data_IF_055150995714
#
_entry.id   IF_055150995714
#
_cell.length_a   1.000
_cell.length_b   1.000
_cell.length_c   1.000
_cell.angle_alpha   90.00
_cell.angle_beta   90.00
_cell.angle_gamma   90.00
#
_symmetry.space_group_name_H-M   'P 1'
#
loop_
_entity.id
_entity.type
_entity.pdbx_description
1 polymer ?
#
# COMPACT_ATOMS: atom_id res chain seq x y z
N UNK A 1 -1.32 5.75 -30.37
CA UNK A 1 -2.02 4.85 -31.69
C UNK A 1 -3.84 5.46 -30.94
N UNK A 2 -4.24 6.29 -31.83
CA UNK A 2 -5.33 6.75 -30.94
C UNK A 2 -6.74 5.38 -31.22
N UNK A 3 -6.66 4.34 -32.31
CA UNK A 3 -7.35 3.15 -32.17
C UNK A 3 -6.72 1.96 -30.76
N UNK A 4 -5.64 2.48 -30.28
CA UNK A 4 -5.35 1.57 -29.02
C UNK A 4 -6.25 2.03 -27.99
N UNK A 5 -6.53 3.16 -27.82
CA UNK A 5 -7.84 3.03 -26.68
C UNK A 5 -8.76 2.76 -26.87
N UNK A 6 -9.58 2.87 -27.73
CA UNK A 6 -10.91 2.47 -28.55
C UNK A 6 -11.43 0.75 -28.36
N UNK A 7 -10.42 -0.09 -28.79
CA UNK A 7 -10.75 -1.35 -29.20
C UNK A 7 -9.18 -2.61 -28.33
N UNK A 8 -8.93 -2.09 -27.73
CA UNK A 8 -7.72 -3.19 -26.73
C UNK A 8 -7.24 -3.96 -27.85
N UNK A 9 -6.45 -3.78 -28.93
CA UNK A 9 -6.33 -4.60 -29.95
C UNK A 9 -4.68 -4.68 -29.91
N UNK A 10 -3.90 -3.71 -29.16
CA UNK A 10 -2.71 -3.81 -28.95
C UNK A 10 -1.70 -4.74 -28.70
N UNK A 11 -0.64 -5.36 -29.13
CA UNK A 11 0.15 -6.50 -28.78
C UNK A 11 0.66 -5.96 -27.15
N UNK A 12 0.44 -5.21 -26.72
CA UNK A 12 0.51 -4.83 -25.00
C UNK A 12 -0.06 -4.23 -24.57
N UNK A 13 -1.46 -4.47 -23.85
CA UNK A 13 -1.88 -3.49 -23.06
C UNK A 13 -1.10 -3.51 -21.73
N UNK A 14 -1.16 -2.31 -21.11
CA UNK A 14 0.05 -2.25 -20.14
C UNK A 14 -1.10 -1.39 -18.93
N UNK A 15 -2.22 -1.21 -18.95
CA UNK A 15 -2.59 -0.37 -17.79
C UNK A 15 -4.19 -0.44 -18.10
N UNK A 16 -4.68 0.04 -17.22
CA UNK A 16 -6.57 0.12 -17.10
C UNK A 16 -7.36 0.55 -18.35
N UNK A 17 -8.08 -0.42 -18.86
CA UNK A 17 -8.73 0.22 -20.01
C UNK A 17 -10.37 -0.03 -19.83
N UNK A 18 -11.00 0.85 -21.10
CA UNK A 18 -12.81 0.50 -21.25
C UNK A 18 -13.16 -1.13 -20.77
N UNK A 19 -12.16 -2.23 -21.30
CA UNK A 19 -12.71 -3.63 -21.35
C UNK A 19 -12.68 -3.68 -19.83
N UNK A 20 -11.26 -3.44 -18.96
CA UNK A 20 -12.01 -3.81 -17.68
C UNK A 20 -12.74 -3.15 -16.73
N UNK A 21 -13.26 -1.52 -17.06
CA UNK A 21 -14.51 -1.46 -16.76
C UNK A 21 -15.88 -1.96 -17.14
N UNK A 22 -15.93 -2.37 -18.11
CA UNK A 22 -17.11 -3.24 -18.71
C UNK A 22 -17.14 -4.71 -17.74
N UNK A 23 -16.27 -5.15 -17.72
CA UNK A 23 -15.80 -6.99 -16.79
C UNK A 23 -16.05 -5.77 -15.13
N UNK A 24 -15.84 -4.86 -14.58
CA UNK A 24 -15.93 -4.65 -13.42
C UNK A 24 -17.32 -4.34 -13.41
N UNK A 25 -18.26 -3.79 -14.43
CA UNK A 25 -19.36 -3.39 -13.98
C UNK A 25 -20.62 -4.60 -14.41
N UNK A 26 -19.88 -5.63 -15.31
CA UNK A 26 -20.61 -6.94 -15.68
C UNK A 26 -20.90 -7.68 -13.98
N UNK A 27 -19.71 -7.85 -13.51
CA UNK A 27 -19.28 -8.21 -12.22
C UNK A 27 -20.17 -7.95 -10.57
N UNK A 28 -21.12 -6.33 -11.05
CA UNK A 28 -21.66 -5.76 -10.17
C UNK A 28 -20.96 -5.29 -9.02
N UNK A 29 -19.77 -4.58 -9.73
CA UNK A 29 -18.76 -3.48 -8.92
C UNK A 29 -18.72 -2.79 -9.66
N UNK A 30 -18.22 -1.50 -8.83
CA UNK A 30 -18.17 0.10 -9.03
C UNK A 30 -17.19 0.91 -8.38
N UNK A 31 -15.96 -0.05 -8.08
CA UNK A 31 -15.08 0.43 -7.72
C UNK A 31 -13.59 0.22 -7.86
N UNK A 32 -12.67 0.69 -8.00
CA UNK A 32 -10.90 -0.01 -8.11
C UNK A 32 -9.93 0.84 -6.38
N UNK A 33 -8.95 -0.04 -6.09
CA UNK A 33 -7.85 0.57 -5.52
C UNK A 33 -6.97 0.55 -6.30
N UNK A 34 -6.32 2.08 -6.86
CA UNK A 34 -5.45 2.32 -7.40
C UNK A 34 -4.34 2.71 -6.64
N UNK A 35 -3.06 1.88 -7.25
CA UNK A 35 -1.84 1.88 -6.39
C UNK A 35 -0.77 3.20 -7.40
N UNK A 36 -0.71 4.27 -6.60
CA UNK A 36 0.00 5.30 -6.78
C UNK A 36 1.30 5.30 -6.07
N UNK A 37 2.21 4.34 -6.27
CA UNK A 37 3.63 4.12 -5.71
C UNK A 37 4.38 5.73 -5.76
N UNK A 38 4.79 5.72 -4.17
CA UNK A 38 5.53 7.69 -4.29
C UNK A 38 6.59 7.20 -4.93
N UNK A 39 7.82 5.96 -4.75
CA UNK A 39 8.99 6.32 -5.74
C UNK A 39 8.68 6.61 -7.35
N UNK A 40 6.93 5.98 -7.66
CA UNK A 40 6.92 6.13 -9.40
C UNK A 40 6.67 8.02 -9.61
N UNK A 41 5.83 8.11 -8.75
CA UNK A 41 5.08 9.41 -8.39
C UNK A 41 5.75 10.56 -8.62
N UNK A 42 6.68 10.75 -7.65
CA UNK A 42 7.98 11.28 -6.99
C UNK A 42 9.32 10.67 -7.09
N UNK A 43 9.80 10.70 -7.62
CA UNK A 43 11.42 9.74 -8.58
C UNK A 43 12.56 10.58 -7.50
N UNK A 44 12.12 12.41 -7.50
CA UNK A 44 12.79 13.36 -6.92
C UNK A 44 12.44 14.25 -5.89
N UNK A 45 13.41 14.54 -4.84
CA UNK A 45 12.68 15.34 -4.27
C UNK A 45 12.47 17.04 -4.58
N UNK A 46 11.47 16.62 -5.23
CA UNK A 46 10.89 18.47 -6.30
C UNK A 46 9.35 18.36 -5.92
N UNK A 47 8.86 19.64 -5.67
CA UNK A 47 7.86 20.19 -5.81
C UNK A 47 6.65 19.96 -7.09
N UNK A 48 6.91 18.68 -7.24
CA UNK A 48 6.69 18.03 -8.27
C UNK A 48 6.04 16.55 -8.55
N UNK A 49 5.47 15.92 -9.24
CA UNK A 49 4.64 14.83 -9.88
C UNK A 49 5.76 14.69 -11.46
N UNK A 50 6.47 13.27 -11.39
CA UNK A 50 6.60 13.25 -12.25
C UNK A 50 5.30 13.47 -13.62
N UNK A 51 5.94 13.76 -14.62
CA UNK A 51 4.77 14.85 -15.79
C UNK A 51 4.29 13.45 -16.61
N UNK A 52 5.31 11.61 -16.90
CA UNK A 52 4.67 10.84 -17.45
C UNK A 52 3.74 9.68 -16.00
N UNK A 53 4.22 9.87 -15.05
CA UNK A 53 3.39 9.25 -14.09
C UNK A 53 1.63 10.16 -13.97
N UNK A 54 1.52 11.61 -14.51
CA UNK A 54 0.62 12.80 -14.15
C UNK A 54 -0.34 12.45 -15.17
N UNK A 55 0.46 12.25 -16.55
CA UNK A 55 -0.39 11.82 -17.85
C UNK A 55 -1.30 10.53 -17.94
N UNK A 56 -0.38 9.43 -17.24
CA UNK A 56 -0.90 8.04 -16.63
C UNK A 56 -2.37 8.00 -16.20
N UNK A 57 -2.27 8.89 -14.88
CA UNK A 57 -2.98 9.19 -13.79
C UNK A 57 -4.47 9.70 -14.18
N UNK A 58 -4.27 10.66 -14.84
CA UNK A 58 -5.48 11.59 -15.52
C UNK A 58 -6.14 10.57 -16.66
N UNK A 59 -5.28 10.15 -17.45
CA UNK A 59 -5.78 8.59 -18.26
C UNK A 59 -6.83 7.98 -17.68
N UNK A 60 -6.22 7.19 -16.65
CA UNK A 60 -6.69 6.35 -15.76
C UNK A 60 -8.36 7.12 -15.13
N UNK A 61 -7.90 8.28 -14.68
CA UNK A 61 -9.26 8.86 -13.59
C UNK A 61 -10.10 9.43 -15.06
N UNK A 62 -9.96 10.18 -15.91
CA UNK A 62 -10.93 10.29 -17.17
C UNK A 62 -11.67 9.23 -17.56
N UNK A 63 -11.17 7.85 -17.92
CA UNK A 63 -12.30 7.00 -18.47
C UNK A 63 -12.63 6.93 -16.49
N UNK A 64 -12.50 6.68 -15.38
CA UNK A 64 -13.17 6.48 -14.89
C UNK A 64 -14.09 7.26 -13.76
N UNK A 65 -13.92 8.38 -14.59
CA UNK A 65 -14.99 9.65 -14.49
C UNK A 65 -16.28 9.37 -15.40
N UNK A 66 -15.93 9.17 -17.07
CA UNK A 66 -16.87 8.49 -17.90
C UNK A 66 -17.81 7.52 -17.41
N UNK A 67 -17.27 6.64 -16.73
CA UNK A 67 -17.92 5.46 -16.55
C UNK A 67 -18.40 5.00 -15.04
N UNK A 68 -18.06 6.15 -14.18
CA UNK A 68 -19.48 6.31 -13.14
C UNK A 68 -18.08 4.73 -12.49
N UNK A 69 -16.82 4.40 -12.69
CA UNK A 69 -16.03 3.82 -11.54
C UNK A 69 -15.14 4.62 -10.50
N UNK A 70 -15.64 4.63 -9.10
CA UNK A 70 -14.71 4.94 -8.18
C UNK A 70 -13.58 4.27 -8.08
N UNK A 71 -12.67 5.50 -7.69
CA UNK A 71 -10.89 4.96 -7.60
C UNK A 71 -10.97 5.92 -6.24
N UNK A 72 -10.09 4.67 -5.22
CA UNK A 72 -9.47 5.54 -4.12
C UNK A 72 -7.76 5.22 -4.86
N UNK A 73 -7.07 5.96 -4.26
CA UNK A 73 -5.62 6.66 -4.87
C UNK A 73 -4.59 5.70 -3.40
N UNK A 74 -4.36 4.44 -3.76
CA UNK A 74 -3.31 4.05 -2.52
C UNK A 74 -2.01 4.20 -2.51
N UNK A 75 -1.32 4.80 -2.02
CA UNK A 75 0.28 4.75 -1.58
C UNK A 75 1.24 3.77 -1.59
N UNK A 76 0.75 2.81 -2.55
CA UNK A 76 1.36 1.26 -2.41
C UNK A 76 2.38 0.66 -1.98
N UNK A 77 2.82 0.09 -1.18
CA UNK A 77 4.34 -0.24 -0.70
C UNK A 77 4.54 -1.69 -0.10
N UNK A 78 5.54 -2.61 -0.58
CA UNK A 78 5.94 -3.06 0.80
C UNK A 78 7.06 -3.29 0.88
N UNK A 79 7.47 -3.33 2.65
CA UNK A 79 8.12 -3.44 3.59
C UNK A 79 9.21 -2.05 3.30
N UNK A 80 8.26 -0.74 3.19
CA UNK A 80 8.86 0.65 2.90
C UNK A 80 9.64 0.87 1.97
N UNK A 81 10.28 0.72 1.30
CA UNK A 81 11.39 1.05 0.43
C UNK A 81 12.27 0.52 -0.15
N UNK A 82 12.82 0.63 -1.56
CA UNK A 82 13.63 0.18 -1.92
C UNK A 82 15.11 -0.71 -1.61
N UNK A 83 15.85 0.51 -0.80
CA UNK A 83 16.96 0.36 -0.30
C UNK A 83 16.83 -0.90 0.97
N UNK A 84 15.31 -0.94 1.62
CA UNK A 84 15.65 -2.47 2.33
C UNK A 84 15.08 -3.61 1.75
N UNK A 85 14.96 -3.65 0.55
CA UNK A 85 14.76 -4.41 -0.89
C UNK A 85 12.99 -4.84 -0.24
N UNK A 86 12.25 -3.87 0.33
CA UNK A 86 10.66 -3.35 -0.31
C UNK A 86 10.75 -2.51 -1.32
N UNK A 87 9.54 -1.90 -1.36
CA UNK A 87 9.10 -0.61 -2.45
C UNK A 87 8.06 -0.02 -1.78
N UNK A 88 7.54 1.13 -2.60
CA UNK A 88 6.92 2.40 -1.90
C UNK A 88 7.59 3.72 -1.88
N UNK A 89 8.41 4.03 -1.00
CA UNK A 89 9.39 4.92 -0.93
C UNK A 89 10.32 5.20 -1.81
N UNK A 90 10.50 6.49 -2.10
CA UNK A 90 11.24 6.43 -3.26
C UNK A 90 13.09 6.85 -2.58
N UNK A 91 13.86 6.76 -3.22
CA UNK A 91 15.67 5.86 -2.74
C UNK A 91 15.90 7.28 -2.72
N UNK A 92 15.41 8.31 -2.21
CA UNK A 92 15.72 9.69 -2.72
C UNK A 92 15.36 9.68 -1.00
N UNK A 93 14.34 9.31 -0.36
CA UNK A 93 14.24 9.25 1.11
C UNK A 93 14.61 8.42 2.28
N UNK A 94 15.50 7.44 1.46
CA UNK A 94 16.86 6.37 1.84
C UNK A 94 17.92 6.85 2.15
N UNK A 95 18.44 8.09 1.05
CA UNK A 95 19.50 8.76 0.79
C UNK A 95 19.35 10.33 1.88
N UNK A 96 18.19 10.43 2.55
CA UNK A 96 18.32 11.36 3.73
C UNK A 96 18.08 10.32 5.16
N UNK A 97 17.38 9.44 5.46
CA UNK A 97 16.84 9.00 6.22
C UNK A 97 18.22 7.98 6.93
N UNK A 98 18.86 7.06 5.92
CA UNK A 98 19.61 6.48 6.52
C UNK A 98 20.55 5.83 5.11
N UNK A 99 21.60 7.07 4.99
CA UNK A 99 22.62 6.88 3.65
C UNK A 99 23.65 6.03 4.13
N UNK A 100 23.80 5.76 5.66
CA UNK A 100 25.12 5.13 6.30
C UNK A 100 24.43 3.40 6.09
N UNK A 101 23.54 3.01 5.44
CA UNK A 101 22.83 1.54 5.64
C UNK A 101 22.62 1.03 4.16
N UNK A 102 22.96 2.28 3.16
CA UNK A 102 22.27 1.68 1.65
C UNK A 102 23.53 0.95 1.34
N UNK A 103 23.17 -0.31 0.63
CA UNK A 103 23.80 -1.08 -0.12
C UNK A 103 24.54 -2.03 1.16
N UNK A 104 24.35 -2.51 2.56
CA UNK A 104 24.38 -2.96 3.44
C UNK A 104 24.19 -4.39 3.86
N UNK A 105 24.49 -5.10 4.14
CA UNK A 105 23.70 -6.36 4.95
C UNK A 105 22.51 -6.13 6.09
N UNK A 106 21.58 -5.97 5.77
CA UNK A 106 20.30 -5.76 5.98
C UNK A 106 20.29 -5.99 7.96
N UNK A 107 19.71 -5.30 8.76
CA UNK A 107 20.04 -5.90 10.04
C UNK A 107 18.37 -5.59 10.74
N UNK A 108 18.24 -6.71 11.68
CA UNK A 108 17.06 -6.59 12.61
C UNK A 108 17.39 -5.60 13.69
N UNK A 109 17.46 -4.26 13.99
CA UNK A 109 17.84 -3.77 15.53
C UNK A 109 16.85 -4.45 16.40
N UNK A 110 17.28 -4.00 18.31
CA UNK A 110 16.30 -4.01 18.98
C UNK A 110 14.61 -2.59 18.46
N UNK A 111 13.64 -2.80 18.90
CA UNK A 111 12.76 -4.01 19.96
C UNK A 111 12.70 -4.99 19.02
N UNK A 112 12.74 -5.43 17.67
CA UNK A 112 12.23 -6.61 16.70
C UNK A 112 12.48 -7.93 16.20
N UNK A 113 14.19 -7.48 16.90
CA UNK A 113 15.03 -8.12 17.29
C UNK A 113 14.75 -9.54 18.56
N UNK A 114 13.60 -8.57 18.79
CA UNK A 114 13.20 -10.27 20.00
C UNK A 114 11.93 -10.95 19.57
N UNK A 115 11.54 -10.32 17.91
CA UNK A 115 10.37 -11.36 17.13
C UNK A 115 10.87 -12.30 16.33
N UNK A 116 11.30 -13.52 16.61
CA UNK A 116 11.60 -14.05 15.76
C UNK A 116 11.55 -14.46 14.27
N UNK A 117 10.27 -13.73 13.87
CA UNK A 117 9.26 -13.52 12.77
C UNK A 117 10.01 -12.75 11.67
N UNK A 118 10.31 -11.46 12.76
CA UNK A 118 10.88 -10.27 11.95
C UNK A 118 12.52 -10.43 11.81
N UNK A 119 13.38 -11.05 12.47
CA UNK A 119 14.82 -11.17 11.91
C UNK A 119 14.83 -11.76 10.84
N UNK A 120 15.68 -10.65 10.02
CA UNK A 120 15.93 -10.54 9.05
C UNK A 120 16.81 -11.98 8.39
N UNK A 121 17.91 -12.39 9.41
CA UNK A 121 18.77 -13.52 9.12
C UNK A 121 18.03 -14.68 9.58
N UNK A 122 16.75 -14.70 9.51
CA UNK A 122 15.69 -15.84 9.89
C UNK A 122 14.73 -16.16 8.48
N UNK A 123 14.99 -15.25 7.32
CA UNK A 123 14.34 -15.01 6.30
C UNK A 123 14.91 -15.91 5.01
N UNK A 124 13.82 -16.63 4.57
CA UNK A 124 14.14 -17.12 3.62
C UNK A 124 14.67 -16.93 2.57
N UNK A 125 16.34 -17.31 2.09
CA UNK A 125 17.17 -16.77 0.69
C UNK A 125 18.13 -16.25 1.33
N UNK A 126 17.87 -15.28 2.54
CA UNK A 126 18.94 -14.59 3.78
C UNK A 126 20.22 -15.23 3.05
N UNK A 127 20.24 -16.89 3.67
CA UNK A 127 21.71 -17.04 3.14
C UNK A 127 22.35 -16.87 1.85
N UNK A 128 21.94 -16.68 1.17
CA UNK A 128 22.39 -16.23 -0.11
C UNK A 128 23.66 -14.99 -0.37
N UNK A 129 22.99 -14.32 0.15
CA UNK A 129 24.17 -13.30 0.54
C UNK A 129 25.15 -13.63 2.14
N UNK A 130 24.11 -13.46 2.94
CA UNK A 130 24.41 -13.18 4.21
C UNK A 130 24.98 -11.94 4.64
N UNK A 131 25.97 -12.11 5.28
CA UNK A 131 26.83 -10.71 5.69
C UNK A 131 27.78 -10.32 4.10
N UNK A 132 27.83 -10.97 3.14
CA UNK A 132 28.94 -10.49 2.38
C UNK A 132 28.57 -9.04 1.17
N UNK A 133 28.69 -8.08 2.06
CA UNK A 133 29.12 -6.10 1.93
C UNK A 133 29.43 -5.94 0.54
N UNK A 134 29.97 -7.50 -0.76
CA UNK A 134 30.36 -6.59 -1.88
C UNK A 134 29.13 -6.76 -2.63
N UNK A 135 28.58 -8.20 -2.20
CA UNK A 135 27.01 -8.38 -2.86
C UNK A 135 26.25 -7.09 -2.66
N UNK A 136 25.51 -6.74 -1.16
CA UNK A 136 25.09 -5.76 -0.75
C UNK A 136 25.45 -4.48 -1.60
N UNK A 137 26.31 -4.41 -1.62
CA UNK A 137 27.39 -3.03 -2.55
C UNK A 137 26.47 -2.91 -3.70
N UNK A 138 26.30 -3.96 -4.63
CA UNK A 138 26.10 -3.52 -6.14
C UNK A 138 24.54 -3.14 -6.16
N UNK A 139 24.44 -1.93 -7.13
CA UNK A 139 23.41 -1.20 -7.48
C UNK A 139 23.29 -0.46 -6.18
N UNK A 140 24.17 -0.07 -4.89
CA UNK A 140 23.56 0.74 -3.75
C UNK A 140 23.20 2.14 -4.41
N UNK A 141 22.43 2.50 -3.70
CA UNK A 141 21.87 4.00 -4.28
C UNK A 141 20.96 4.38 -5.54
N UNK A 142 20.31 3.20 -6.07
CA UNK A 142 19.46 2.51 -7.59
C UNK A 142 18.26 2.77 -7.26
N UNK A 143 17.35 3.58 -7.63
CA UNK A 143 16.03 4.03 -7.55
C UNK A 143 15.38 2.09 -7.61
N UNK A 144 15.72 1.46 -8.19
CA UNK A 144 15.38 0.32 -8.60
C UNK A 144 16.50 -0.99 -7.94
N UNK A 145 16.73 -0.45 -6.59
CA UNK A 145 17.46 -1.51 -6.40
C UNK A 145 17.88 -3.13 -5.17
N UNK A 146 15.85 -2.77 -4.86
CA UNK A 146 15.13 -3.74 -4.94
C UNK A 146 15.13 -5.15 -6.09
N UNK A 147 15.18 -4.85 -7.37
CA UNK A 147 15.08 -5.34 -8.54
C UNK A 147 16.19 -5.89 -8.82
N UNK A 148 17.13 -5.03 -9.00
CA UNK A 148 18.82 -5.35 -9.68
C UNK A 148 19.44 -6.50 -8.24
N UNK A 149 19.32 -5.61 -7.10
CA UNK A 149 20.08 -6.26 -6.47
C UNK A 149 20.01 -7.66 -6.08
N UNK A 150 21.06 -8.68 -6.13
CA UNK A 150 20.70 -10.77 -6.17
C UNK A 150 20.08 -10.62 -4.85
N UNK A 151 20.78 -10.35 -3.88
CA UNK A 151 20.38 -10.07 -2.19
C UNK A 151 19.00 -9.69 -1.74
N UNK A 152 18.44 -8.32 -2.59
CA UNK A 152 17.40 -8.13 -2.44
C UNK A 152 16.20 -9.36 -3.30
N UNK A 153 16.74 -9.62 -4.56
CA UNK A 153 16.06 -11.08 -5.30
C UNK A 153 15.53 -12.03 -4.12
N UNK A 154 16.94 -12.65 -3.69
CA UNK A 154 16.80 -13.73 -2.94
C UNK A 154 16.27 -13.70 -1.54
N UNK A 155 15.29 -12.63 -0.83
CA UNK A 155 15.04 -12.58 0.34
C UNK A 155 13.48 -12.14 0.33
N UNK A 156 13.36 -11.92 -1.43
CA UNK A 156 11.72 -11.09 -1.60
C UNK A 156 10.73 -12.53 -2.35
N UNK A 157 11.11 -13.60 -1.73
CA UNK A 157 9.74 -14.36 -1.79
C UNK A 157 10.13 -15.75 -0.72
N UNK A 158 9.22 -16.34 -0.57
CA UNK A 158 7.38 -16.02 -0.60
C UNK A 158 6.76 -15.39 0.76
N UNK A 159 7.32 -14.44 1.39
CA UNK A 159 6.93 -13.24 2.66
C UNK A 159 8.34 -12.44 3.20
N UNK A 160 8.44 -11.25 2.37
CA UNK A 160 9.27 -10.36 3.00
C UNK A 160 9.31 -9.96 3.70
N UNK A 161 7.96 -10.37 5.20
CA UNK A 161 7.59 -9.29 6.05
C UNK A 161 8.97 -9.03 7.48
N UNK A 162 10.00 -9.52 7.14
CA UNK A 162 10.91 -9.21 7.93
C UNK A 162 11.60 -7.97 7.72
N UNK A 163 11.88 -7.67 6.28
CA UNK A 163 13.14 -6.83 5.36
C UNK A 163 12.07 -5.47 6.17
N UNK A 164 10.67 -5.04 6.36
CA UNK A 164 9.85 -4.30 6.77
C UNK A 164 10.59 -3.40 8.65
N UNK A 165 10.92 -4.65 8.76
CA UNK A 165 11.39 -4.02 10.43
C UNK A 165 13.05 -4.04 10.45
N UNK A 166 13.60 -4.13 9.11
CA UNK A 166 15.15 -3.97 9.44
C UNK A 166 15.44 -2.27 9.47
N UNK A 167 16.59 -2.39 10.05
CA UNK A 167 16.89 -1.10 10.87
C UNK A 167 17.02 -0.19 9.70
N UNK A 168 17.11 0.00 8.61
CA UNK A 168 16.92 1.26 7.38
C UNK A 168 15.44 0.50 7.17
N UNK A 169 14.66 0.22 6.90
CA UNK A 169 13.21 0.35 6.81
C UNK A 169 12.99 1.15 7.88
N UNK A 170 12.85 0.65 9.10
CA UNK A 170 12.67 1.66 10.60
C UNK A 170 13.33 2.70 10.39
N UNK A 171 14.48 3.29 10.02
CA UNK A 171 14.63 4.86 9.71
C UNK A 171 14.50 5.54 8.56
N UNK A 172 13.34 4.56 7.29
CA UNK A 172 12.75 5.48 6.47
C UNK A 172 11.48 5.50 7.39
N UNK A 173 10.84 4.97 7.68
CA UNK A 173 9.72 5.20 8.97
C UNK A 173 9.68 6.14 9.22
N UNK A 174 10.55 6.28 10.45
CA UNK A 174 10.64 7.07 11.39
C UNK A 174 10.95 8.02 10.59
N UNK A 175 11.85 8.63 9.68
CA UNK A 175 11.70 9.65 8.70
C UNK A 175 10.65 10.45 8.27
N UNK A 176 9.63 9.54 7.79
CA UNK A 176 8.36 9.69 7.10
C UNK A 176 7.61 10.47 8.19
N UNK A 177 7.39 9.65 9.66
CA UNK A 177 5.96 9.73 9.95
C UNK A 177 6.60 10.68 11.16
N UNK A 178 7.91 10.87 11.64
CA UNK A 178 8.59 11.94 12.87
C UNK A 178 7.94 13.35 12.45
N UNK A 179 7.74 14.46 13.19
CA UNK A 179 7.64 15.94 12.82
C UNK A 179 9.33 16.18 12.35
N UNK A 180 9.27 16.91 11.19
CA UNK A 180 10.31 17.67 10.30
C UNK A 180 10.19 17.40 8.88
N UNK A 181 11.51 17.36 8.39
CA UNK A 181 11.39 17.79 6.76
C UNK A 181 11.09 16.06 6.17
N UNK A 182 10.74 14.68 6.62
CA UNK A 182 10.53 13.51 6.01
C UNK A 182 9.03 13.79 6.04
N UNK A 183 8.41 14.03 7.29
CA UNK A 183 6.84 14.01 7.37
C UNK A 183 5.81 15.60 6.45
N UNK A 184 7.54 16.24 6.42
CA UNK A 184 6.58 17.53 5.29
C UNK A 184 7.03 17.20 3.82
N UNK A 185 7.73 15.89 3.30
CA UNK A 185 7.83 15.42 2.28
C UNK A 185 6.68 14.55 1.70
N UNK A 186 6.34 13.74 2.72
CA UNK A 186 4.94 12.95 2.73
C UNK A 186 3.90 13.60 2.86
N UNK A 187 3.87 14.51 3.18
CA UNK A 187 2.78 15.63 3.14
C UNK A 187 2.54 16.56 1.76
N UNK A 188 3.57 16.79 1.50
CA UNK A 188 3.52 17.10 -0.29
C UNK A 188 3.16 16.70 -1.03
N UNK A 189 3.98 15.03 -1.25
CA UNK A 189 3.58 14.25 -1.71
C UNK A 189 1.66 14.14 -2.37
N UNK A 190 1.16 13.76 -0.92
CA UNK A 190 -0.24 13.59 -0.84
C UNK A 190 -0.70 14.85 -1.06
N UNK A 191 -0.12 16.49 -1.26
CA UNK A 191 -1.19 17.00 -1.38
C UNK A 191 -0.70 17.52 -3.43
N UNK A 192 0.76 17.37 -3.87
CA UNK A 192 0.88 17.21 -4.66
C UNK A 192 -0.11 16.09 -5.96
N UNK A 193 -0.76 15.38 -5.11
CA UNK A 193 -1.81 13.87 -5.72
C UNK A 193 -2.69 14.90 -5.70
N UNK A 194 -3.28 15.54 -3.95
CA UNK A 194 -4.77 16.01 -4.48
C UNK A 194 -4.69 17.21 -5.37
N UNK A 195 -3.74 17.97 -5.57
CA UNK A 195 -3.81 19.13 -6.62
C UNK A 195 -4.20 18.53 -7.88
N UNK A 196 -3.50 17.40 -8.38
CA UNK A 196 -3.58 16.67 -9.79
C UNK A 196 -5.33 15.69 -9.81
N UNK A 197 -5.62 15.72 -8.54
CA UNK A 197 -6.86 14.84 -8.66
C UNK A 197 -8.13 15.76 -8.35
N UNK A 198 -8.02 17.22 -8.16
CA UNK A 198 -9.41 17.88 -7.62
C UNK A 198 -10.52 17.92 -8.28
N UNK A 199 -10.04 17.61 -10.06
CA UNK A 199 -11.17 18.01 -10.74
C UNK A 199 -11.93 16.27 -11.22
N UNK A 200 -11.50 15.48 -10.66
CA UNK A 200 -11.35 14.08 -11.06
C UNK A 200 -13.04 13.80 -10.30
N UNK A 201 -14.07 13.43 -10.01
CA UNK A 201 -15.62 13.14 -9.39
C UNK A 201 -15.38 11.79 -9.22
N UNK A 202 -14.34 10.83 -10.14
CA UNK A 202 -14.18 9.47 -9.46
C UNK A 202 -13.17 9.21 -8.44
N UNK A 203 -12.67 10.20 -8.27
CA UNK A 203 -11.63 9.55 -7.19
C UNK A 203 -12.02 10.57 -5.36
N UNK A 204 -12.37 9.32 -4.97
CA UNK A 204 -13.15 9.96 -3.68
C UNK A 204 -12.37 9.61 -2.30
N UNK A 205 -11.12 8.87 -2.35
CA UNK A 205 -10.46 8.53 -1.28
C UNK A 205 -9.22 8.71 -1.77
N UNK A 206 -8.63 8.96 -0.51
CA UNK A 206 -6.98 8.67 -0.34
C UNK A 206 -5.96 7.98 0.58
N UNK A 207 -5.77 6.87 0.18
CA UNK A 207 -5.42 5.50 1.28
C UNK A 207 -3.79 5.99 1.45
N UNK A 208 -3.29 6.35 2.81
CA UNK A 208 -2.30 7.22 2.87
C UNK A 208 -1.04 6.73 2.64
N UNK A 209 -0.83 5.20 3.17
CA UNK A 209 0.28 3.87 3.48
C UNK A 209 -0.50 2.88 3.26
N UNK A 210 -0.12 1.82 2.14
CA UNK A 210 -0.09 0.56 2.56
C UNK A 210 0.57 -0.40 3.96
N UNK A 211 0.07 -0.96 3.91
CA UNK A 211 0.91 -1.57 5.41
C UNK A 211 1.66 -0.82 6.09
N UNK A 212 1.26 0.26 6.88
CA UNK A 212 2.53 1.20 7.23
C UNK A 212 3.61 0.05 8.61
N UNK A 213 4.69 0.19 8.27
CA UNK A 213 5.90 -0.88 9.21
C UNK A 213 5.96 -0.37 10.18
N UNK A 214 5.43 0.33 11.11
CA UNK A 214 5.95 1.32 12.35
C UNK A 214 4.70 1.02 13.31
N UNK A 215 5.53 0.85 14.42
CA UNK A 215 4.89 0.66 15.85
C UNK A 215 4.51 1.89 16.38
N UNK A 216 5.42 3.01 15.88
CA UNK A 216 5.14 4.84 16.26
C UNK A 216 3.68 4.51 16.20
N UNK A 217 2.33 4.62 16.90
CA UNK A 217 1.22 4.63 16.76
C UNK A 217 1.12 6.15 16.82
N UNK A 218 1.60 6.97 17.52
CA UNK A 218 1.47 8.81 17.80
C UNK A 218 1.86 9.06 16.70
N UNK A 219 3.25 9.28 15.99
CA UNK A 219 3.63 10.18 15.31
C UNK A 219 3.43 9.48 13.81
N UNK A 220 2.63 7.68 13.86
CA UNK A 220 1.71 7.91 12.34
C UNK A 220 0.58 8.23 12.77
N UNK A 221 -0.03 8.51 13.52
CA UNK A 221 -1.78 9.36 13.53
C UNK A 221 -1.44 10.45 13.31
N UNK A 222 -0.80 11.30 14.00
CA UNK A 222 -0.03 12.89 13.92
C UNK A 222 0.44 12.67 11.98
N UNK A 223 0.89 12.15 11.63
CA UNK A 223 1.01 12.11 10.34
C UNK A 223 0.32 12.18 9.43
N UNK A 224 -0.97 11.02 9.66
CA UNK A 224 -2.15 10.63 8.79
C UNK A 224 -2.84 11.75 8.83
N UNK A 225 -2.98 12.75 9.90
CA UNK A 225 -3.61 13.58 10.15
C UNK A 225 -2.96 15.31 9.56
N UNK A 226 -1.89 15.22 9.63
CA UNK A 226 -1.25 16.36 9.13
C UNK A 226 -1.18 16.08 7.38
N UNK A 227 -1.16 15.04 7.06
CA UNK A 227 -1.54 14.55 5.45
C UNK A 227 -3.08 14.96 5.23
N UNK A 228 -4.17 14.50 5.60
CA UNK A 228 -5.75 15.05 5.96
C UNK A 228 -5.91 16.49 5.98
N UNK A 229 -5.25 16.82 6.91
CA UNK A 229 -5.66 18.22 6.61
C UNK A 229 -4.90 19.31 5.47
N UNK A 230 -3.73 18.79 4.55
CA UNK A 230 -3.27 19.58 3.83
C UNK A 230 -3.84 19.08 2.74
N UNK A 231 -4.63 17.66 2.23
CA UNK A 231 -5.27 17.37 1.06
C UNK A 231 -7.01 18.25 1.56
N UNK A 232 -7.76 18.08 2.47
CA UNK A 232 -9.11 18.66 2.46
C UNK A 232 -8.91 19.77 2.61
N UNK A 233 -7.79 20.78 2.68
CA UNK A 233 -7.55 22.28 1.95
C UNK A 233 -7.63 22.24 0.32
N UNK A 234 -6.76 21.22 -0.28
CA UNK A 234 -7.72 21.25 -1.82
C UNK A 234 -8.83 20.73 -1.86
N UNK A 235 -9.26 19.46 -1.88
CA UNK A 235 -10.25 18.80 -1.92
C UNK A 235 -11.18 18.38 -0.65
N UNK A 236 -12.02 19.64 -0.43
CA UNK A 236 -13.25 19.75 1.34
C UNK A 236 -13.37 18.39 1.73
N UNK A 237 -14.36 17.73 0.61
CA UNK A 237 -14.64 16.66 0.72
C UNK A 237 -13.98 15.02 0.78
N UNK A 238 -13.10 14.90 0.56
CA UNK A 238 -12.16 13.50 -0.03
C UNK A 238 -12.00 13.09 1.52
N UNK A 239 -12.14 12.03 1.13
CA UNK A 239 -12.12 10.54 2.35
C UNK A 239 -10.53 10.05 2.40
N UNK A 240 -10.01 9.72 3.70
CA UNK A 240 -8.79 9.87 3.79
C UNK A 240 -8.85 9.04 4.75
N UNK A 241 -7.91 7.52 4.18
CA UNK A 241 -7.46 6.54 5.68
C UNK A 241 -6.82 7.10 6.51
N UNK A 242 -7.17 6.44 7.76
CA UNK A 242 -6.56 6.14 8.63
C UNK A 242 -5.88 4.88 8.82
N UNK A 243 -4.73 4.22 8.83
CA UNK A 243 -4.61 2.99 9.04
C UNK A 243 -3.11 2.49 10.54
N UNK A 244 -2.60 1.18 10.49
CA UNK A 244 -2.58 0.85 12.05
C UNK A 244 -1.76 0.15 11.15
N UNK A 245 -0.38 -0.65 12.08
CA UNK A 245 0.67 -1.33 11.64
C UNK A 245 0.53 -2.14 10.96
N UNK A 246 0.60 -2.51 9.68
CA UNK A 246 0.25 -3.56 8.74
C UNK A 246 -1.33 -3.48 8.47
N UNK A 247 -1.98 -2.51 9.20
CA UNK A 247 -3.32 -2.61 8.53
C UNK A 247 -4.41 -3.97 9.24
N UNK A 248 -3.48 -4.68 9.83
CA UNK A 248 -4.65 -6.04 10.37
C UNK A 248 -5.98 -5.48 11.10
N UNK A 249 -6.48 -6.22 10.97
CA UNK A 249 -7.98 -5.97 11.81
C UNK A 249 -8.10 -6.49 12.90
N UNK A 250 -6.65 -6.36 13.76
CA UNK A 250 -6.56 -6.67 14.69
C UNK A 250 -4.73 -6.11 14.87
N UNK A 251 -4.37 -5.65 15.40
CA UNK A 251 -2.71 -5.33 15.54
C UNK A 251 -1.89 -6.71 15.50
N UNK A 252 -0.71 -6.75 14.93
CA UNK A 252 -0.03 -8.16 15.16
C UNK A 252 0.01 -8.39 16.52
N UNK A 253 -0.29 -9.95 17.15
CA UNK A 253 0.18 -10.14 18.41
C UNK A 253 1.44 -9.74 19.21
N UNK A 254 2.76 -9.82 17.88
CA UNK A 254 4.34 -9.27 18.55
C UNK A 254 3.87 -8.05 18.86
N UNK A 255 3.02 -7.25 18.48
CA UNK A 255 3.13 -6.16 19.32
C UNK A 255 3.01 -5.83 20.72
N UNK A 256 1.89 -6.71 21.10
CA UNK A 256 1.86 -6.99 22.53
C UNK A 256 2.85 -7.40 23.46
N UNK A 257 3.92 -8.19 22.83
CA UNK A 257 5.02 -8.76 23.46
C UNK A 257 5.82 -8.26 23.19
N UNK A 258 5.69 -6.28 22.51
CA UNK A 258 6.55 -5.05 23.06
C UNK A 258 6.44 -4.48 23.72
N UNK A 259 5.40 -4.65 24.24
CA UNK A 259 4.50 -3.68 25.02
C UNK A 259 5.42 -3.35 26.43
N UNK A 260 5.88 -4.40 26.88
CA UNK A 260 6.92 -4.36 28.00
C UNK A 260 8.38 -3.19 27.51
N UNK A 261 8.44 -3.31 26.75
CA UNK A 261 9.93 -2.61 26.50
C UNK A 261 9.84 -1.27 25.60
N UNK A 262 8.14 -0.85 25.58
CA UNK A 262 8.14 0.63 24.58
C UNK A 262 7.34 1.10 25.48
N UNK A 263 7.61 2.34 25.51
CA UNK A 263 6.82 3.30 26.22
C UNK A 263 5.33 3.43 25.78
N UNK A 264 4.63 3.22 26.31
CA UNK A 264 2.89 3.67 25.81
C UNK A 264 2.62 4.38 25.06
N UNK A 265 3.37 6.13 25.70
CA UNK A 265 3.05 6.98 24.59
C UNK A 265 3.10 6.59 23.35
N UNK A 266 4.02 5.79 22.82
CA UNK A 266 4.68 5.33 21.15
C UNK A 266 3.48 4.39 20.58
N UNK A 267 3.20 3.92 21.56
CA UNK A 267 2.30 2.67 21.45
C UNK A 267 0.55 2.92 21.00
N UNK A 268 0.75 4.60 21.24
CA UNK A 268 -1.16 4.84 21.11
C UNK A 268 -0.82 6.08 20.53
N UNK A 269 -2.02 6.67 19.55
CA UNK A 269 -2.73 8.07 19.29
C UNK A 269 -2.40 9.27 20.08
N UNK A 270 -2.56 9.87 20.45
CA UNK A 270 -2.28 11.14 21.01
C UNK A 270 -4.03 11.65 21.21
N UNK A 271 -4.10 11.83 22.29
CA UNK A 271 -5.49 12.08 22.98
C UNK A 271 -6.23 13.34 22.09
N UNK A 272 -5.46 14.76 21.63
CA UNK A 272 -5.96 15.36 20.54
C UNK A 272 -6.27 14.61 19.49
N UNK A 273 -5.42 14.03 18.54
CA UNK A 273 -5.48 13.59 17.50
C UNK A 273 -6.84 12.61 17.82
N UNK A 274 -6.91 11.82 18.39
CA UNK A 274 -8.05 10.71 18.71
C UNK A 274 -9.26 12.08 18.76
N UNK A 275 -9.62 12.91 19.67
CA UNK A 275 -10.45 13.95 19.70
C UNK A 275 -10.43 14.40 17.74
N UNK A 276 -9.46 14.92 17.05
CA UNK A 276 -9.66 15.39 16.01
C UNK A 276 -10.26 14.09 15.00
N UNK A 277 -9.75 12.83 14.88
CA UNK A 277 -10.38 11.85 14.59
C UNK A 277 -11.78 11.65 14.55
N UNK A 278 -12.41 11.76 15.71
CA UNK A 278 -13.78 11.75 16.39
C UNK A 278 -14.55 12.95 15.89
N UNK A 279 -13.92 14.36 15.07
CA UNK A 279 -15.00 15.55 14.79
C UNK A 279 -14.44 15.52 13.61
N UNK A 280 -13.75 14.69 12.69
CA UNK A 280 -13.05 14.70 11.79
C UNK A 280 -14.56 13.97 10.25
N UNK A 281 -15.32 14.39 9.47
CA UNK A 281 -15.85 14.13 8.74
C UNK A 281 -15.37 13.45 7.20
N UNK A 282 -13.95 13.81 7.31
CA UNK A 282 -12.90 13.03 5.99
C UNK A 282 -12.26 11.85 6.38
N UNK A 283 -12.39 11.12 7.33
CA UNK A 283 -11.86 9.83 7.51
C UNK A 283 -12.27 8.66 7.55
N UNK A 284 -11.34 7.62 7.59
CA UNK A 284 -11.93 6.44 7.71
C UNK A 284 -11.14 5.60 8.10
N UNK A 285 -11.29 4.29 8.19
CA UNK A 285 -10.25 3.45 8.92
C UNK A 285 -10.23 2.05 8.20
N UNK A 286 -9.04 2.16 7.29
CA UNK A 286 -8.32 1.40 6.52
C UNK A 286 -8.20 -0.06 7.18
N UNK A 287 -8.19 -1.44 6.59
CA UNK A 287 -7.74 -2.45 6.78
C UNK A 287 -8.04 -3.62 6.71
N UNK A 288 -6.89 -4.64 5.99
CA UNK A 288 -6.67 -5.45 5.65
C UNK A 288 -6.93 -7.29 6.30
N UNK A 289 -7.55 -7.70 5.06
CA UNK A 289 -7.46 -9.47 6.18
C UNK A 289 -6.96 -10.37 5.45
N UNK A 290 -6.21 -11.10 5.69
CA UNK A 290 -5.07 -12.29 5.06
C UNK A 290 -5.24 -13.59 6.19
N UNK A 291 -6.49 -13.81 7.06
CA UNK A 291 -6.92 -14.77 8.05
C UNK A 291 -6.33 -14.71 9.56
N UNK A 292 -6.36 -12.87 9.82
CA UNK A 292 -6.39 -13.04 11.26
C UNK A 292 -6.87 -11.84 11.44
N UNK A 293 -7.60 -11.71 12.33
CA UNK A 293 -8.18 -12.84 13.19
C UNK A 293 -8.53 -14.14 12.79
N UNK A 294 -8.80 -15.24 12.92
CA UNK A 294 -9.31 -16.76 12.63
C UNK A 294 -10.47 -16.63 11.85
N UNK A 295 -11.04 -15.97 11.17
CA UNK A 295 -12.62 -15.70 10.91
C UNK A 295 -12.40 -13.93 10.72
N UNK A 296 -13.35 -13.98 9.30
CA UNK A 296 -13.35 -12.87 8.95
C UNK A 296 -14.74 -11.96 9.95
N UNK A 297 -15.58 -12.91 10.59
CA UNK A 297 -16.66 -12.17 11.18
C UNK A 297 -15.99 -11.70 12.44
N UNK A 298 -15.05 -12.01 12.58
CA UNK A 298 -13.96 -11.43 13.91
C UNK A 298 -13.09 -10.51 13.84
N UNK A 299 -13.09 -10.53 12.81
CA UNK A 299 -12.23 -9.56 11.89
C UNK A 299 -13.31 -8.06 11.79
N UNK A 300 -13.98 -8.36 11.57
CA UNK A 300 -15.04 -7.00 11.24
C UNK A 300 -16.17 -7.11 12.79
N UNK A 301 -15.77 -7.75 12.96
CA UNK A 301 -16.07 -7.32 14.59
C UNK A 301 -15.19 -6.33 15.20
N UNK A 302 -14.43 -6.61 15.16
CA UNK A 302 -13.03 -5.91 15.82
C UNK A 302 -12.71 -4.56 15.59
N UNK A 303 -12.87 -4.36 13.56
CA UNK A 303 -13.30 -3.13 13.22
C UNK A 303 -14.03 -2.13 13.23
N UNK A 304 -15.63 -2.99 13.43
CA UNK A 304 -17.08 -1.99 14.08
C UNK A 304 -16.50 -1.58 15.48
N UNK A 305 -15.78 -2.13 16.46
CA UNK A 305 -15.31 -1.69 17.73
C UNK A 305 -14.75 -0.39 17.84
N UNK A 306 -13.30 -0.60 16.76
CA UNK A 306 -12.45 0.97 16.45
C UNK A 306 -13.43 1.76 15.84
N UNK A 307 -14.43 1.64 14.86
CA UNK A 307 -15.75 1.96 14.04
C UNK A 307 -16.05 2.78 14.94
N UNK A 308 -16.56 2.48 16.11
CA UNK A 308 -17.80 2.60 17.12
C UNK A 308 -16.91 3.82 18.55
N UNK A 309 -15.83 3.06 18.85
CA UNK A 309 -14.97 4.22 19.54
C UNK A 309 -14.66 5.72 18.87
N UNK A 310 -14.21 5.22 17.80
CA UNK A 310 -13.44 6.88 16.98
C UNK A 310 -14.63 7.69 15.98
N UNK A 311 -15.79 6.81 16.15
CA UNK A 311 -17.09 6.98 15.30
C UNK A 311 -16.53 7.60 13.81
N UNK A 312 -16.14 6.70 13.12
CA UNK A 312 -15.63 6.69 11.94
C UNK A 312 -16.34 5.46 11.21
N UNK A 313 -16.25 5.55 9.94
CA UNK A 313 -16.69 4.06 8.67
C UNK A 313 -15.44 3.52 8.65
N UNK A 314 -15.67 1.99 8.11
CA UNK A 314 -14.50 1.42 8.02
C UNK A 314 -14.40 1.10 6.60
N UNK A 315 -12.73 0.87 6.16
CA UNK A 315 -12.85 0.15 4.55
C UNK A 315 -12.33 -0.95 4.77
N UNK A 316 -12.53 -2.33 4.58
CA UNK A 316 -11.83 -3.19 3.87
C UNK A 316 -11.16 -3.15 2.91
N UNK A 317 -9.60 -2.30 2.69
CA UNK A 317 -9.18 -2.11 1.41
C UNK A 317 -8.18 -3.13 0.74
N UNK A 318 -8.03 -4.29 1.82
CA UNK A 318 -7.53 -5.79 1.21
C UNK A 318 -8.07 -6.77 1.58
N UNK A 319 -8.31 -7.87 0.59
CA UNK A 319 -8.43 -9.13 1.43
C UNK A 319 -8.37 -10.58 0.27
N UNK A 320 -8.04 -11.51 1.01
CA UNK A 320 -7.56 -12.41 -0.32
C UNK A 320 -8.83 -13.82 -0.75
N UNK A 321 -9.97 -13.39 -0.36
CA UNK A 321 -10.78 -14.64 0.22
C UNK A 321 -12.59 -14.21 -0.14
N UNK A 322 -13.19 -15.26 -0.65
CA UNK A 322 -14.64 -14.62 -0.75
C UNK A 322 -15.26 -14.89 0.87
N UNK A 323 -14.73 -15.14 1.65
CA UNK A 323 -15.59 -15.16 2.88
C UNK A 323 -15.32 -13.98 3.74
N UNK A 324 -13.99 -13.04 3.39
CA UNK A 324 -14.05 -12.01 3.99
C UNK A 324 -14.89 -10.66 2.89
N UNK A 325 -15.35 -11.36 1.92
CA UNK A 325 -16.28 -10.39 0.89
C UNK A 325 -17.36 -10.37 1.86
N UNK A 326 -17.67 -11.84 2.06
CA UNK A 326 -19.20 -11.96 2.68
C UNK A 326 -19.34 -10.86 3.97
N UNK A 327 -18.19 -11.28 4.53
CA UNK A 327 -18.31 -10.71 6.14
C UNK A 327 -18.65 -8.97 6.34
N UNK A 328 -17.85 -8.63 5.29
CA UNK A 328 -17.70 -6.74 5.10
C UNK A 328 -19.29 -6.56 4.04
N UNK A 329 -19.32 -7.20 3.42
CA UNK A 329 -20.67 -6.98 2.94
C UNK A 329 -21.81 -6.73 3.54
N UNK A 330 -21.74 -8.27 4.46
CA UNK A 330 -23.09 -8.34 6.02
C UNK A 330 -23.18 -7.41 6.81
N UNK A 331 -21.76 -6.78 6.79
CA UNK A 331 -21.67 -5.87 7.94
C UNK A 331 -21.65 -4.45 7.47
N UNK A 332 -22.36 -4.28 6.11
CA UNK A 332 -22.18 -2.98 5.34
C UNK A 332 -20.80 -2.10 5.15
N UNK A 333 -19.64 -3.24 5.32
CA UNK A 333 -18.35 -2.52 4.89
C UNK A 333 -18.25 -2.86 3.44
N UNK A 334 -17.39 -1.42 2.66
CA UNK A 334 -17.03 -1.12 1.64
C UNK A 334 -15.90 -2.23 1.55
N UNK A 335 -15.41 -2.73 0.68
CA UNK A 335 -14.40 -4.07 0.30
C UNK A 335 -13.47 -4.02 -0.87
N UNK A 336 -12.01 -4.47 -0.80
CA UNK A 336 -11.83 -4.36 -2.56
C UNK A 336 -10.76 -6.05 -1.94
N UNK A 337 -11.02 -6.09 -3.28
CA UNK A 337 -10.16 -7.73 -3.18
C UNK A 337 -8.92 -7.42 -3.79
N UNK A 338 -7.95 -8.44 -3.21
CA UNK A 338 -6.53 -8.41 -3.65
C UNK A 338 -6.32 -9.97 -4.16
N UNK A 339 -6.12 -9.68 -6.04
CA UNK A 339 -6.20 -8.41 -6.47
C UNK A 339 -6.47 -8.35 -7.67
N UNK A 340 -6.57 -7.66 -8.36
CA UNK A 340 -7.00 -7.61 -9.81
C UNK A 340 -5.48 -6.89 -10.78
N UNK A 341 -4.59 -8.15 -10.58
CA UNK A 341 -3.30 -7.69 -11.68
C UNK A 341 -3.52 -8.60 -12.92
N UNK A 342 -3.37 -8.08 -14.14
CA UNK A 342 -2.75 -9.38 -15.44
C UNK A 342 -2.56 -8.64 -16.66
N UNK A 343 -0.92 -8.06 -16.47
CA UNK A 343 -0.18 -7.94 -17.72
C UNK A 343 1.13 -8.17 -17.43
N UNK A 344 1.84 -8.30 -16.28
CA UNK A 344 3.18 -8.57 -16.33
C UNK A 344 3.65 -10.39 -16.09
N UNK A 345 2.29 -11.52 -16.24
CA UNK A 345 2.53 -12.33 -15.77
C UNK A 345 2.93 -13.49 -16.78
N UNK A 346 3.45 -12.76 -18.01
CA UNK A 346 3.78 -13.52 -19.14
C UNK A 346 5.24 -14.15 -18.87
N UNK A 347 5.98 -14.78 -17.83
CA UNK A 347 7.29 -15.02 -17.09
C UNK A 347 6.54 -16.92 -17.26
N UNK A 348 8.04 -17.16 -16.80
CA UNK A 348 8.23 -18.96 -16.61
C UNK A 348 7.21 -18.73 -15.52
N UNK A 349 7.04 -18.22 -14.36
CA UNK A 349 7.08 -18.15 -12.98
C UNK A 349 5.38 -18.19 -12.91
N UNK A 350 4.57 -17.76 -14.08
CA UNK A 350 3.34 -17.26 -13.76
C UNK A 350 2.44 -18.09 -15.13
N UNK A 351 3.30 -19.12 -15.77
CA UNK A 351 2.42 -20.10 -16.20
C UNK A 351 2.78 -20.16 -18.21
N UNK A 352 3.37 -19.06 -18.29
CA UNK A 352 3.28 -18.25 -19.55
C UNK A 352 2.25 -18.25 -20.34
N UNK A 353 1.24 -17.98 -19.68
CA UNK A 353 0.02 -17.61 -20.12
C UNK A 353 -0.07 -16.40 -21.32
N UNK A 354 -1.09 -16.78 -22.22
CA UNK A 354 -0.93 -15.87 -23.56
C UNK A 354 -2.20 -14.66 -23.36
N UNK A 355 -1.56 -13.41 -24.36
CA UNK A 355 -2.68 -11.74 -23.98
C UNK A 355 -3.14 -11.94 -25.94
N UNK A 356 -4.61 -11.96 -25.67
CA UNK A 356 -5.41 -11.58 -24.72
C UNK A 356 -6.44 -12.89 -24.17
N UNK A 357 -5.61 -14.16 -24.81
CA UNK A 357 -7.24 -14.97 -24.84
C UNK A 357 -7.13 -15.89 -23.75
N UNK A 358 -6.07 -15.94 -23.04
CA UNK A 358 -5.64 -16.38 -21.53
C UNK A 358 -5.35 -15.37 -20.57
N UNK A 359 -5.63 -14.22 -20.26
CA UNK A 359 -4.85 -13.23 -19.41
C UNK A 359 -5.59 -11.84 -19.73
N UNK A 360 -5.86 -10.86 -18.95
CA UNK A 360 -6.60 -9.71 -19.09
C UNK A 360 -6.77 -8.58 -18.01
N UNK A 361 -6.21 -7.20 -18.37
CA UNK A 361 -6.38 -6.23 -17.39
C UNK A 361 -4.95 -5.19 -16.75
N UNK A 362 -4.85 -4.53 -16.74
CA UNK A 362 -3.50 -3.08 -16.66
C UNK A 362 -2.41 -3.59 -15.65
N UNK A 363 -0.77 -3.31 -15.85
CA UNK A 363 0.72 -4.18 -15.70
C UNK A 363 -0.07 -2.95 -14.09
N UNK A 364 0.34 -3.78 -13.20
CA UNK A 364 0.18 -4.19 -12.17
C UNK A 364 1.26 -4.53 -11.89
N UNK A 365 2.64 -3.93 -10.69
CA UNK A 365 3.46 -4.81 -10.17
C UNK A 365 2.97 -5.52 -8.45
N UNK A 366 2.52 -6.46 -8.86
CA UNK A 366 1.87 -7.50 -7.73
C UNK A 366 3.08 -9.01 -7.65
N UNK A 367 2.56 -9.95 -6.42
CA UNK A 367 3.58 -10.65 -6.17
C UNK A 367 2.59 -12.15 -6.07
N UNK A 368 1.54 -11.98 -6.69
CA UNK A 368 0.71 -13.36 -7.42
C UNK A 368 -0.54 -12.84 -8.25
N UNK A 369 -0.89 -14.10 -9.33
CA UNK A 369 -2.17 -13.97 -9.81
C UNK A 369 -3.39 -14.11 -9.56
N UNK A 370 -4.20 -13.70 -9.58
CA UNK A 370 -5.85 -13.71 -9.50
C UNK A 370 -6.68 -13.86 -10.16
N UNK A 371 -7.93 -14.25 -10.36
CA UNK A 371 -9.15 -14.81 -11.26
C UNK A 371 -10.27 -13.33 -11.06
N UNK A 372 -10.45 -12.42 -12.36
CA UNK A 372 -11.07 -11.69 -12.01
C UNK A 372 -12.70 -12.01 -11.47
N UNK A 373 -13.35 -13.26 -11.69
CA UNK A 373 -14.61 -13.61 -11.49
C UNK A 373 -14.28 -14.22 -9.99
N UNK A 374 -13.74 -13.96 -9.12
CA UNK A 374 -13.53 -14.68 -7.75
C UNK A 374 -14.41 -13.68 -6.68
N UNK A 375 -15.33 -14.75 -6.35
CA UNK A 375 -16.65 -13.86 -5.91
C UNK A 375 -17.70 -13.49 -6.44
N UNK A 376 -17.45 -13.91 -7.54
CA UNK A 376 -18.47 -13.61 -8.77
C UNK A 376 -19.77 -14.49 -8.54
N UNK A 377 -20.13 -15.96 -8.38
CA UNK A 377 -21.25 -16.64 -8.63
C UNK A 377 -21.35 -17.20 -6.88
N UNK A 378 -21.32 -16.78 -6.01
CA UNK A 378 -21.54 -17.56 -4.90
C UNK A 378 -23.16 -16.42 -4.75
N UNK A 379 -23.66 -15.63 -5.10
CA UNK A 379 -24.81 -14.89 -4.60
C UNK A 379 -26.21 -14.72 -6.12
N UNK A 380 -25.91 -15.71 -6.10
CA UNK A 380 -27.04 -16.11 -7.21
C UNK A 380 -28.36 -17.51 -6.44
N UNK A 381 -27.83 -17.05 -5.14
CA UNK A 381 -29.25 -17.69 -4.21
C UNK A 381 -30.34 -16.75 -3.47
#
# INVERSE_FOLDING_TARGET
>A
DSTCAQFGNCTTCYTFNEADVDLIKLEGRNFIRLGVVWAGAQPRDEDALDPAFVQRLHAVLNLTDQTGIHVMLDNHGDMTASAGCGNGAPMWISKVAAPELIGLPLKTGFPYNLIPSLQIDKLSGYDHCGDNATKWAAYAGDPNYNLLNECCAAINGPNPGATGYTTIAQKNMDYMINDGPGRAAFVRFWTLVAEEIKYHPSAFALELMNEPMSINRRDMYDTWRAVTEAVTAVIPDISVSIADTGEGAVLPGWVDTLGDFIPLPYLTPSEDTVKWIKASSNVFYAWHYYGNPSTPQEAVKNVQGVSADWDVPSFLTEHGGCSAWFAAANASISHSYWHYSCYCDTGPDFGNKKVPTETFGGCLLGWAGASPYRCYNDTLV
#
